data_IF_662089411438
#
_entry.id   IF_662089411438
#
_cell.length_a   1.000
_cell.length_b   1.000
_cell.length_c   1.000
_cell.angle_alpha   90.00
_cell.angle_beta   90.00
_cell.angle_gamma   90.00
#
_symmetry.space_group_name_H-M   'P 1'
#
loop_
_entity.id
_entity.type
_entity.pdbx_description
1 polymer ?
#
# COMPACT_ATOMS: atom_id res chain seq x y z
N UNK A 1 -26.08 17.15 7.99
CA UNK A 1 -24.80 16.38 8.04
C UNK A 1 -23.81 16.57 6.85
N UNK A 2 -23.83 17.34 6.13
CA UNK A 2 -23.13 17.02 4.88
C UNK A 2 -21.98 18.50 4.98
N UNK A 3 -21.55 18.93 5.35
CA UNK A 3 -21.03 20.45 5.58
C UNK A 3 -19.97 20.15 6.24
N UNK A 4 -19.88 19.35 7.31
CA UNK A 4 -18.63 19.11 8.34
C UNK A 4 -17.58 18.41 7.77
N UNK A 5 -17.46 17.65 6.63
CA UNK A 5 -16.74 16.45 6.46
C UNK A 5 -15.81 17.11 4.76
N UNK A 6 -16.46 18.29 4.43
CA UNK A 6 -16.17 18.90 3.49
C UNK A 6 -14.55 19.32 3.68
N UNK A 7 -14.29 19.89 4.81
CA UNK A 7 -13.04 20.23 4.87
C UNK A 7 -12.24 19.24 6.26
N UNK A 8 -12.58 18.37 6.38
CA UNK A 8 -11.81 17.50 7.43
C UNK A 8 -10.66 17.14 7.52
N UNK A 9 -10.01 17.30 5.93
CA UNK A 9 -8.67 17.03 5.50
C UNK A 9 -8.02 18.44 5.43
N UNK A 10 -8.87 19.51 5.92
CA UNK A 10 -8.03 20.47 5.17
C UNK A 10 -6.79 20.89 5.87
N UNK A 11 -5.69 21.57 4.95
CA UNK A 11 -3.92 21.39 5.42
C UNK A 11 -3.50 20.18 5.65
N UNK A 12 -3.78 19.22 5.64
CA UNK A 12 -3.39 17.71 5.86
C UNK A 12 -2.66 17.38 4.34
N UNK A 13 -1.29 16.85 4.09
CA UNK A 13 -0.80 16.26 3.26
C UNK A 13 -0.66 14.72 3.31
N UNK A 14 -1.50 14.48 2.26
CA UNK A 14 -2.08 12.93 2.45
C UNK A 14 -1.03 12.55 0.71
N UNK A 15 -0.27 11.31 1.13
CA UNK A 15 0.79 10.84 -0.11
C UNK A 15 0.15 9.37 -0.02
N UNK A 16 -0.18 8.98 -1.45
CA UNK A 16 -0.91 7.94 -1.56
C UNK A 16 0.29 6.64 -3.23
N UNK A 17 0.15 5.52 -2.90
CA UNK A 17 1.32 4.95 -3.66
C UNK A 17 -0.50 4.51 -4.71
N UNK A 18 0.30 4.24 -5.61
CA UNK A 18 -1.08 3.21 -6.70
C UNK A 18 -2.31 4.17 -7.02
N UNK A 19 -1.66 5.76 -7.28
CA UNK A 19 -3.23 6.46 -7.01
C UNK A 19 -3.67 6.62 -8.43
N UNK A 20 -3.38 6.14 -9.63
CA UNK A 20 -4.12 6.32 -11.02
C UNK A 20 -5.26 5.39 -11.08
N UNK A 21 -5.35 4.29 -10.20
CA UNK A 21 -6.43 3.19 -10.12
C UNK A 21 -6.75 2.74 -9.27
N UNK A 22 -7.84 1.49 -9.63
CA UNK A 22 -9.01 1.06 -8.30
C UNK A 22 -9.01 1.76 -7.09
N UNK A 23 -8.56 1.32 -5.96
CA UNK A 23 -8.92 1.79 -4.45
C UNK A 23 -7.64 2.91 -4.19
N UNK A 24 -6.83 3.33 -4.73
CA UNK A 24 -6.35 4.43 -4.39
C UNK A 24 -6.65 5.88 -4.93
N UNK A 25 -7.22 5.56 -6.76
CA UNK A 25 -7.83 6.35 -7.27
C UNK A 25 -9.33 7.02 -6.50
N UNK A 26 -9.60 5.91 -5.68
CA UNK A 26 -11.13 6.37 -4.84
C UNK A 26 -10.32 7.00 -3.71
N UNK A 27 -9.48 6.52 -2.80
CA UNK A 27 -9.21 7.39 -1.70
C UNK A 27 -8.33 8.47 -2.24
N UNK A 28 -7.76 8.68 -3.17
CA UNK A 28 -7.25 10.07 -3.47
C UNK A 28 -8.71 10.86 -3.93
N UNK A 29 -9.44 10.82 -4.54
CA UNK A 29 -10.47 11.62 -5.29
C UNK A 29 -11.60 11.87 -3.30
N UNK A 30 -11.64 10.71 -2.58
CA UNK A 30 -12.26 10.93 -1.25
C UNK A 30 -11.81 12.16 -0.32
N UNK A 31 -10.25 11.98 -0.58
CA UNK A 31 -9.63 12.81 0.43
C UNK A 31 -9.20 13.97 -0.48
N UNK A 32 -9.47 13.86 -1.29
CA UNK A 32 -9.26 15.61 -2.23
C UNK A 32 -10.75 16.52 -1.84
N UNK A 33 -12.06 15.58 -1.99
CA UNK A 33 -13.24 16.31 -1.75
C UNK A 33 -13.13 16.34 -0.24
N UNK A 34 -11.92 16.46 0.48
CA UNK A 34 -11.91 16.46 1.64
C UNK A 34 -11.28 17.84 2.42
N UNK A 35 -10.48 18.18 1.42
CA UNK A 35 -9.75 19.62 1.17
C UNK A 35 -8.17 18.94 1.51
N UNK A 36 -7.70 17.76 1.17
CA UNK A 36 -6.51 17.00 1.59
C UNK A 36 -5.68 17.70 0.73
N UNK A 37 -4.18 18.26 0.73
CA UNK A 37 -3.29 17.99 -0.65
C UNK A 37 -3.31 16.77 -0.34
N UNK A 38 -2.91 16.19 -1.61
CA UNK A 38 -3.18 14.99 -2.33
C UNK A 38 -2.07 14.81 -3.56
N UNK A 39 -1.25 14.01 -3.16
CA UNK A 39 -0.15 13.81 -3.74
C UNK A 39 -0.13 12.19 -4.16
N UNK A 40 -0.24 11.60 -5.06
CA UNK A 40 -0.17 10.33 -5.61
C UNK A 40 0.90 10.02 -6.52
N UNK A 41 1.66 8.89 -6.90
CA UNK A 41 2.27 8.05 -7.79
C UNK A 41 1.39 7.16 -8.70
N UNK A 42 1.96 7.16 -9.58
CA UNK A 42 1.61 5.64 -10.57
C UNK A 42 3.19 5.30 -11.35
N UNK A 43 3.07 4.42 -11.98
CA UNK A 43 3.93 4.06 -13.36
C UNK A 43 3.25 4.87 -14.52
N UNK A 44 2.32 4.54 -14.71
CA UNK A 44 1.36 4.71 -16.21
C UNK A 44 1.08 5.95 -16.10
N UNK A 45 1.85 6.75 -17.42
CA UNK A 45 2.10 8.59 -16.82
C UNK A 45 1.09 9.01 -17.01
N UNK A 46 1.15 8.53 -18.31
CA UNK A 46 -0.85 9.36 -19.04
C UNK A 46 -1.81 9.10 -18.50
N UNK A 47 -2.57 8.13 -17.46
CA UNK A 47 -3.47 7.48 -16.98
C UNK A 47 -3.46 8.28 -15.40
N UNK A 48 -1.92 8.75 -14.84
CA UNK A 48 -1.72 9.15 -13.85
C UNK A 48 -2.24 10.96 -14.05
N UNK A 49 -1.45 11.95 -15.13
CA UNK A 49 -2.32 12.99 -15.00
C UNK A 49 -3.54 13.61 -16.07
N UNK A 50 -4.59 12.49 -16.17
CA UNK A 50 -5.24 12.11 -16.74
C UNK A 50 -6.66 12.03 -15.42
N UNK A 51 -5.63 11.13 -14.65
CA UNK A 51 -6.70 10.95 -13.22
C UNK A 51 -6.35 12.07 -12.51
N UNK A 52 -5.14 12.97 -12.32
CA UNK A 52 -4.91 14.22 -11.18
C UNK A 52 -6.07 14.73 -11.99
N UNK A 53 -6.32 15.78 -13.23
CA UNK A 53 -7.26 16.38 -13.16
C UNK A 53 -8.57 15.94 -13.42
N UNK A 54 -8.34 14.99 -13.69
CA UNK A 54 -10.25 14.37 -12.49
C UNK A 54 -10.78 14.68 -11.41
N UNK A 55 -9.39 14.14 -10.90
CA UNK A 55 -9.49 14.50 -9.20
C UNK A 55 -9.95 16.04 -9.04
N UNK A 56 -9.04 16.71 -9.67
CA UNK A 56 -9.00 17.82 -9.18
C UNK A 56 -10.45 18.84 -9.60
N UNK A 57 -11.02 18.26 -10.76
CA UNK A 57 -12.18 18.60 -11.57
C UNK A 57 -13.15 18.50 -10.65
N UNK A 58 -13.29 17.29 -10.33
CA UNK A 58 -14.28 16.28 -9.61
C UNK A 58 -14.18 16.90 -7.92
N UNK A 59 -13.60 17.29 -7.36
CA UNK A 59 -13.22 17.79 -5.94
C UNK A 59 -13.24 19.39 -5.71
N UNK A 60 -13.12 20.41 -7.02
CA UNK A 60 -12.68 21.75 -6.97
C UNK A 60 -11.59 22.31 -6.25
N UNK A 61 -10.71 21.04 -6.13
CA UNK A 61 -9.56 20.56 -5.23
C UNK A 61 -8.36 21.18 -6.00
N UNK A 62 -7.13 22.24 -6.15
CA UNK A 62 -6.36 21.99 -6.95
C UNK A 62 -4.91 21.17 -6.32
N UNK A 63 -5.08 21.25 -4.74
CA UNK A 63 -3.96 20.65 -4.09
C UNK A 63 -3.96 19.03 -4.60
N UNK A 64 -4.19 18.66 -5.74
CA UNK A 64 -3.60 17.44 -6.54
C UNK A 64 -2.44 17.33 -7.14
N UNK A 65 -1.46 16.76 -6.70
CA UNK A 65 -0.56 16.24 -7.63
C UNK A 65 -0.37 14.84 -7.75
N UNK A 66 0.31 14.57 -9.26
CA UNK A 66 0.45 13.25 -9.71
C UNK A 66 1.96 13.22 -10.01
N UNK A 67 2.97 12.09 -9.36
CA UNK A 67 4.69 11.91 -9.55
C UNK A 67 4.68 11.01 -10.15
N UNK A 68 5.26 10.95 -11.50
CA UNK A 68 5.56 9.28 -11.97
C UNK A 68 6.28 8.45 -11.50
N UNK A 69 6.23 7.70 -11.33
CA UNK A 69 7.13 6.54 -10.16
C UNK A 69 6.70 5.22 -10.36
N UNK A 70 7.24 4.57 -10.78
CA UNK A 70 7.37 2.90 -10.66
C UNK A 70 7.68 2.49 -9.83
N UNK A 71 7.16 1.70 -8.60
CA UNK A 71 7.37 1.22 -7.29
C UNK A 71 8.19 -0.09 -7.53
N UNK A 72 8.57 -0.47 -8.54
CA UNK A 72 9.50 -1.48 -8.57
C UNK A 72 11.01 -0.93 -8.84
N UNK A 73 11.03 0.17 -9.29
CA UNK A 73 12.26 1.14 -9.20
C UNK A 73 12.48 1.69 -8.08
N UNK A 74 13.86 1.59 -7.29
CA UNK A 74 13.85 1.90 -6.22
C UNK A 74 14.46 3.11 -5.86
N UNK A 75 15.21 3.63 -7.25
CA UNK A 75 15.46 5.06 -7.61
C UNK A 75 14.41 5.58 -8.16
N UNK A 76 13.23 5.69 -8.13
CA UNK A 76 12.20 6.51 -8.77
C UNK A 76 11.33 6.63 -7.11
N UNK A 77 11.67 5.89 -6.51
CA UNK A 77 10.95 5.46 -5.07
C UNK A 77 11.75 6.44 -4.06
N UNK A 78 12.82 6.57 -4.21
CA UNK A 78 13.90 7.39 -3.47
C UNK A 78 13.41 9.46 -4.47
N UNK A 79 13.27 9.11 -5.74
CA UNK A 79 12.67 10.46 -6.05
C UNK A 79 11.30 10.95 -5.78
N UNK A 80 10.98 10.37 -5.65
CA UNK A 80 9.76 10.72 -5.41
C UNK A 80 9.61 10.59 -4.01
N UNK A 81 10.01 10.22 -2.52
CA UNK A 81 10.21 10.40 -1.31
C UNK A 81 11.38 11.93 -1.20
N UNK A 82 12.04 12.21 -2.16
CA UNK A 82 13.01 13.79 -2.07
C UNK A 82 11.93 14.95 -2.33
N UNK A 83 10.67 14.89 -3.68
CA UNK A 83 10.29 15.19 -4.03
C UNK A 83 9.00 15.55 -2.77
N UNK A 84 8.40 14.90 -1.87
CA UNK A 84 7.64 14.72 -1.19
C UNK A 84 8.30 15.80 0.28
N UNK A 85 9.41 15.64 0.31
CA UNK A 85 10.42 16.19 1.02
C UNK A 85 10.61 17.57 0.89
N UNK A 86 11.01 17.88 -0.58
CA UNK A 86 11.26 19.18 -0.73
C UNK A 86 10.05 20.31 -0.87
N UNK A 87 8.91 19.58 -1.15
CA UNK A 87 7.67 20.79 -1.89
C UNK A 87 6.54 20.77 -0.28
N UNK A 88 6.86 19.94 0.50
CA UNK A 88 5.84 19.80 1.32
C UNK A 88 6.45 19.79 2.65
N UNK A 89 5.85 20.59 3.93
CA UNK A 89 6.29 20.52 5.02
C UNK A 89 5.99 19.61 6.10
N UNK A 90 4.76 19.03 5.83
CA UNK A 90 4.76 17.82 6.57
C UNK A 90 4.11 16.50 5.42
N UNK A 91 4.12 15.15 5.86
CA UNK A 91 3.60 14.11 5.77
C UNK A 91 2.36 13.63 7.03
N UNK A 92 1.34 14.23 6.93
CA UNK A 92 0.11 13.51 7.75
C UNK A 92 -0.39 12.21 7.31
N UNK A 93 -0.31 11.97 6.41
CA UNK A 93 -1.23 10.36 5.72
C UNK A 93 -0.04 9.74 4.83
N UNK A 94 0.34 8.88 4.83
CA UNK A 94 1.10 7.84 3.90
C UNK A 94 -0.01 6.45 3.63
N UNK A 95 -0.75 6.31 2.43
CA UNK A 95 -1.34 5.14 2.35
C UNK A 95 -0.54 3.99 1.18
N UNK A 96 0.56 3.15 1.92
CA UNK A 96 1.23 2.41 0.97
C UNK A 96 0.07 1.31 0.63
N UNK A 97 -0.55 1.40 -0.43
CA UNK A 97 -1.40 0.94 -1.20
C UNK A 97 -0.99 0.40 -2.86
N UNK A 98 -0.06 0.61 -3.48
CA UNK A 98 0.81 -0.13 -4.77
C UNK A 98 0.67 -1.47 -4.82
N UNK A 99 0.00 -2.26 -5.24
CA UNK A 99 0.05 -3.71 -5.50
C UNK A 99 -0.91 -4.17 -6.52
N UNK A 100 -0.09 -5.63 -7.32
CA UNK A 100 -1.23 -5.80 -8.05
C UNK A 100 -0.68 -7.78 -7.86
N UNK A 101 -1.33 -7.94 -8.86
CA UNK A 101 -0.91 -9.87 -9.11
C UNK A 101 -0.94 -10.04 -10.92
N UNK A 102 0.29 -10.27 -10.92
CA UNK A 102 1.13 -10.92 -12.61
C UNK A 102 1.76 -12.10 -12.84
N UNK A 103 0.78 -12.91 -13.59
CA UNK A 103 1.56 -14.27 -13.78
C UNK A 103 3.19 -14.29 -14.17
N UNK A 104 3.46 -13.25 -14.89
CA UNK A 104 4.93 -12.99 -15.16
C UNK A 104 6.20 -12.70 -14.15
N UNK A 105 6.67 -13.72 -13.67
CA UNK A 105 8.06 -13.19 -12.58
C UNK A 105 8.93 -12.22 -13.86
N UNK A 106 8.47 -11.27 -12.71
CA UNK A 106 9.75 -9.93 -12.69
C UNK A 106 10.49 -9.71 -11.68
N UNK A 107 11.91 -9.11 -11.93
CA UNK A 107 12.68 -8.78 -10.69
C UNK A 107 13.14 -7.55 -10.72
N UNK A 108 13.16 -6.94 -9.79
CA UNK A 108 13.98 -5.83 -9.41
C UNK A 108 15.38 -5.82 -10.24
N UNK A 109 15.85 -4.52 -10.21
CA UNK A 109 17.37 -4.51 -10.48
C UNK A 109 18.11 -4.83 -9.12
N UNK A 110 17.50 -4.48 -7.78
CA UNK A 110 18.30 -5.21 -6.75
C UNK A 110 18.17 -6.77 -6.89
N UNK A 111 17.38 -7.55 -7.58
CA UNK A 111 17.25 -8.93 -7.54
C UNK A 111 15.88 -9.47 -6.66
N UNK A 112 15.09 -8.38 -6.39
CA UNK A 112 14.00 -8.71 -5.77
C UNK A 112 12.78 -9.50 -6.26
N UNK A 113 12.03 -10.21 -6.28
CA UNK A 113 10.86 -10.81 -7.03
C UNK A 113 9.65 -9.34 -7.10
N UNK A 114 8.87 -9.00 -7.59
CA UNK A 114 8.42 -7.65 -8.37
C UNK A 114 7.24 -7.85 -6.96
N UNK A 115 6.24 -8.30 -6.27
CA UNK A 115 5.61 -8.46 -5.43
C UNK A 115 5.98 -8.34 -3.79
N UNK A 116 7.29 -8.84 -3.92
CA UNK A 116 8.16 -8.41 -2.62
C UNK A 116 8.67 -7.29 -2.69
N UNK A 117 8.82 -6.72 -3.79
CA UNK A 117 9.69 -5.71 -3.85
C UNK A 117 8.89 -4.16 -4.20
N UNK A 118 7.66 -4.67 -4.64
CA UNK A 118 7.13 -3.47 -4.91
C UNK A 118 5.96 -3.23 -3.88
N UNK A 119 5.39 -4.25 -3.25
CA UNK A 119 4.29 -4.34 -1.94
C UNK A 119 4.69 -4.15 -0.51
N UNK A 120 6.20 -4.65 -0.38
CA UNK A 120 6.77 -4.30 0.79
C UNK A 120 8.35 -3.86 1.09
N UNK A 121 9.81 -4.22 0.24
CA UNK A 121 10.58 -3.56 0.38
C UNK A 121 10.38 -2.01 -0.18
N UNK A 122 9.89 -1.83 -0.93
CA UNK A 122 9.91 -0.30 -1.43
C UNK A 122 8.98 0.29 -0.70
N UNK A 123 7.68 -0.28 -0.25
CA UNK A 123 6.85 0.21 0.59
C UNK A 123 7.24 0.59 1.94
N UNK A 124 8.32 -0.45 2.49
CA UNK A 124 9.16 0.25 4.14
C UNK A 124 10.23 1.41 3.39
N UNK A 125 11.01 1.25 2.52
CA UNK A 125 11.47 2.06 2.13
C UNK A 125 11.20 3.50 2.29
N UNK A 126 10.01 3.71 0.75
CA UNK A 126 9.06 5.33 1.35
C UNK A 126 8.63 5.62 2.46
N UNK A 127 8.02 4.72 3.20
CA UNK A 127 7.57 4.58 4.51
C UNK A 127 8.90 4.97 5.41
N UNK A 128 10.08 4.53 5.59
CA UNK A 128 11.61 5.33 6.35
C UNK A 128 12.02 6.79 5.86
N UNK A 129 12.11 6.66 4.72
CA UNK A 129 12.33 7.72 3.98
C UNK A 129 11.84 9.37 4.54
N UNK A 130 10.32 8.87 4.87
CA UNK A 130 9.53 10.27 5.13
C UNK A 130 8.72 10.04 6.63
N UNK A 131 9.59 9.19 7.50
CA UNK A 131 9.46 8.84 8.59
C UNK A 131 9.63 10.43 9.54
N UNK A 132 10.86 10.74 9.04
CA UNK A 132 10.68 12.37 10.04
C UNK A 132 9.93 13.20 10.00
N UNK A 133 9.50 13.30 8.23
CA UNK A 133 8.61 14.28 7.88
C UNK A 133 7.40 13.98 8.81
N UNK A 134 6.77 12.75 8.67
CA UNK A 134 5.69 12.19 9.38
C UNK A 134 5.63 12.58 11.15
N UNK A 135 6.85 12.46 11.72
CA UNK A 135 6.88 12.78 12.98
C UNK A 135 6.87 14.31 13.47
N UNK A 136 7.45 14.79 12.26
CA UNK A 136 7.38 16.85 11.95
C UNK A 136 5.99 17.45 12.73
N UNK A 137 4.56 16.51 12.23
CA UNK A 137 4.06 17.56 11.97
C UNK A 137 3.22 16.49 13.57
N UNK A 138 1.82 17.41 14.27
CA UNK A 138 1.09 16.75 15.31
C UNK A 138 0.78 15.52 15.62
N UNK A 139 0.51 15.03 14.25
CA UNK A 139 -0.35 13.24 14.32
C UNK A 139 0.22 13.16 12.99
N UNK A 140 0.25 12.26 12.45
CA UNK A 140 0.34 10.97 11.61
C UNK A 140 -0.37 9.65 11.27
N UNK A 141 -0.24 9.09 10.20
CA UNK A 141 -0.99 8.06 10.09
C UNK A 141 -0.52 7.26 9.01
N UNK A 142 0.15 5.84 8.96
CA UNK A 142 0.51 5.19 7.86
C UNK A 142 -0.42 3.98 7.64
N UNK A 143 -1.07 3.69 6.47
CA UNK A 143 -2.40 2.82 6.32
C UNK A 143 -1.43 1.82 5.28
N UNK A 144 -1.32 0.45 5.39
CA UNK A 144 -0.66 -0.41 4.96
C UNK A 144 -1.84 -0.93 4.43
N UNK A 145 -2.00 -1.36 2.80
CA UNK A 145 -2.53 -1.83 2.00
C UNK A 145 -2.10 -3.84 2.19
N UNK A 146 -2.90 -4.56 2.80
CA UNK A 146 -2.34 -6.20 2.87
C UNK A 146 -3.94 -6.37 1.76
N UNK A 147 -3.74 -8.15 2.18
CA UNK A 147 -5.25 -8.39 1.81
C UNK A 147 -5.59 -9.67 2.58
N UNK A 148 -6.66 -10.42 2.56
CA UNK A 148 -6.53 -11.64 3.49
C UNK A 148 -5.91 -12.67 2.85
N UNK A 149 -4.97 -12.60 1.77
CA UNK A 149 -4.41 -13.37 1.23
C UNK A 149 -3.34 -13.79 1.57
N UNK A 150 -2.93 -12.65 2.86
CA UNK A 150 -1.82 -12.88 3.50
C UNK A 150 -1.81 -14.67 4.34
N UNK A 151 -3.14 -15.31 4.62
CA UNK A 151 -3.28 -16.24 5.24
C UNK A 151 -3.23 -17.66 4.74
N UNK A 152 -2.97 -17.18 2.81
CA UNK A 152 -3.34 -18.38 2.37
C UNK A 152 -2.35 -18.79 1.52
N UNK A 153 -0.99 -18.12 1.82
CA UNK A 153 0.29 -18.74 1.53
C UNK A 153 1.12 -19.93 2.74
N UNK A 154 1.83 -20.06 2.21
CA UNK A 154 2.77 -21.28 2.91
C UNK A 154 3.79 -20.23 4.05
N UNK A 155 3.99 -18.65 3.72
CA UNK A 155 4.78 -18.29 4.76
C UNK A 155 5.79 -17.37 3.98
N UNK A 156 6.80 -16.95 5.12
CA UNK A 156 7.83 -16.23 4.38
C UNK A 156 9.12 -17.54 4.36
N UNK A 157 9.78 -18.13 2.88
CA UNK A 157 10.56 -18.89 2.47
C UNK A 157 12.12 -18.08 2.49
N UNK A 158 12.87 -17.91 3.96
CA UNK A 158 14.06 -16.86 3.95
C UNK A 158 15.00 -18.25 2.68
N UNK A 159 14.68 -18.99 2.33
CA UNK A 159 16.00 -19.68 1.72
C UNK A 159 15.75 -19.41 -0.09
N UNK A 160 14.56 -18.57 -0.29
CA UNK A 160 13.95 -18.25 -1.56
C UNK A 160 12.93 -17.08 -1.43
N UNK A 161 13.62 -16.02 -1.06
CA UNK A 161 13.32 -14.84 -0.56
C UNK A 161 12.94 -13.86 -1.89
N UNK A 162 13.92 -14.16 -3.27
CA UNK A 162 13.72 -14.25 -4.77
C UNK A 162 12.43 -14.80 -5.26
N UNK A 163 11.68 -15.85 -4.59
CA UNK A 163 10.81 -16.42 -4.71
C UNK A 163 11.05 -17.47 -6.51
N UNK A 164 12.36 -17.78 -6.82
CA UNK A 164 12.91 -18.76 -7.74
C UNK A 164 12.31 -20.59 -7.42
N UNK A 165 11.98 -20.51 -6.94
CA UNK A 165 11.78 -22.13 -6.62
C UNK A 165 10.37 -22.36 -6.72
N UNK A 166 9.40 -21.21 -6.16
CA UNK A 166 8.07 -21.27 -6.38
C UNK A 166 8.01 -20.78 -8.23
N UNK A 167 8.56 -20.48 -8.50
CA UNK A 167 8.10 -20.11 -10.22
C UNK A 167 8.97 -22.02 -11.30
N UNK A 168 9.99 -22.30 -10.06
CA UNK A 168 10.18 -23.30 -11.18
C UNK A 168 9.56 -24.93 -10.70
N UNK A 169 9.49 -24.99 -12.11
CA UNK A 169 9.01 -26.68 -11.86
C UNK A 169 7.32 -26.70 -11.62
N UNK A 170 6.27 -25.14 -11.71
CA UNK A 170 5.01 -25.29 -11.54
C UNK A 170 4.27 -25.43 -12.88
N UNK A 171 3.37 -26.46 -13.45
CA UNK A 171 2.43 -26.10 -14.92
C UNK A 171 1.63 -25.23 -15.10
N UNK A 172 1.60 -24.75 -13.73
CA UNK A 172 0.44 -23.42 -13.87
C UNK A 172 1.31 -21.81 -13.37
N UNK A 173 1.78 -21.14 -14.01
CA UNK A 173 2.60 -20.01 -14.22
C UNK A 173 1.39 -19.16 -12.32
N UNK A 174 0.41 -18.95 -12.73
CA UNK A 174 -0.12 -18.42 -11.48
C UNK A 174 0.22 -18.83 -10.25
N UNK A 175 0.12 -20.12 -9.93
CA UNK A 175 0.59 -20.41 -8.43
C UNK A 175 2.20 -19.71 -8.19
N UNK A 176 2.56 -19.71 -8.96
CA UNK A 176 4.42 -18.53 -8.68
C UNK A 176 3.69 -17.37 -7.99
N UNK A 177 2.80 -16.80 -8.81
CA UNK A 177 2.56 -15.46 -8.93
C UNK A 177 2.18 -15.53 -7.10
N UNK A 178 0.99 -15.91 -7.04
CA UNK A 178 -0.13 -16.09 -6.03
C UNK A 178 0.82 -16.07 -4.51
N UNK A 179 1.56 -17.37 -4.46
CA UNK A 179 2.54 -17.71 -3.51
C UNK A 179 3.63 -16.34 -3.01
N UNK A 180 4.10 -15.57 -4.30
CA UNK A 180 5.10 -14.36 -4.15
C UNK A 180 3.83 -13.23 -3.44
N UNK A 181 2.94 -12.71 -4.26
CA UNK A 181 1.61 -12.07 -3.59
C UNK A 181 1.11 -12.43 -2.26
N UNK A 182 0.96 -13.41 -1.81
CA UNK A 182 0.89 -13.98 -0.05
C UNK A 182 1.92 -13.76 0.47
N UNK A 183 3.22 -14.35 -0.04
CA UNK A 183 4.24 -13.78 1.29
C UNK A 183 4.66 -12.14 1.30
N UNK A 184 4.06 -11.35 0.11
CA UNK A 184 4.73 -9.47 0.20
C UNK A 184 3.13 -9.17 1.34
N UNK A 185 1.85 -9.93 0.82
CA UNK A 185 0.65 -9.38 1.79
C UNK A 185 0.86 -9.91 3.43
N UNK A 186 1.45 -10.99 3.61
CA UNK A 186 2.06 -11.42 5.11
C UNK A 186 3.23 -10.40 5.57
N UNK A 187 4.36 -10.13 4.45
CA UNK A 187 5.47 -9.29 4.60
C UNK A 187 4.82 -7.77 5.35
N UNK A 188 3.46 -7.38 4.67
CA UNK A 188 3.19 -6.03 5.18
C UNK A 188 1.83 -5.91 6.51
N UNK A 189 2.02 -7.18 6.93
CA UNK A 189 1.47 -7.02 8.45
C UNK A 189 2.58 -7.10 9.22
N UNK A 190 3.44 -8.30 8.94
CA UNK A 190 4.80 -7.93 9.97
C UNK A 190 5.06 -6.54 10.27
N UNK A 191 4.93 -5.86 9.05
CA UNK A 191 5.53 -4.35 9.04
C UNK A 191 4.53 -3.50 9.79
N UNK A 192 3.58 -4.18 9.86
CA UNK A 192 2.58 -2.66 10.83
C UNK A 192 2.59 -3.24 12.04
N UNK A 193 2.90 -4.42 12.68
CA UNK A 193 3.13 -4.98 13.63
C UNK A 193 4.28 -4.15 14.18
N UNK A 194 5.53 -4.24 13.11
CA UNK A 194 6.86 -4.01 14.12
C UNK A 194 6.73 -2.74 13.99
N UNK A 195 6.47 -1.71 12.97
CA UNK A 195 6.29 -0.23 13.02
C UNK A 195 5.54 0.16 14.23
N UNK A 196 4.25 -0.09 14.26
CA UNK A 196 3.48 0.04 15.40
C UNK A 196 4.17 -0.10 16.74
N UNK A 197 5.24 -1.02 17.17
CA UNK A 197 6.14 -1.17 18.04
C UNK A 197 6.62 -0.42 18.36
N UNK A 198 7.67 -0.25 17.92
CA UNK A 198 8.66 1.25 17.42
C UNK A 198 8.54 2.35 17.31
N UNK A 199 7.15 2.93 17.12
CA UNK A 199 6.59 4.02 17.12
C UNK A 199 5.64 4.15 18.00
N UNK A 200 5.70 3.47 19.37
CA UNK A 200 4.52 3.79 20.43
C UNK A 200 4.94 4.96 21.23
N UNK A 201 6.15 5.83 20.96
CA UNK A 201 6.32 7.13 21.88
C UNK A 201 6.16 8.61 21.06
N UNK A 202 5.83 8.03 20.10
CA UNK A 202 5.37 9.10 18.95
C UNK A 202 4.39 9.26 18.44
N UNK A 203 4.12 10.23 17.51
CA UNK A 203 2.87 10.84 17.35
C UNK A 203 2.39 9.69 15.77
N UNK A 204 3.08 8.91 15.83
CA UNK A 204 2.81 8.43 14.15
C UNK A 204 2.21 6.82 14.34
N UNK A 205 0.67 6.75 13.78
CA UNK A 205 0.20 5.46 13.79
C UNK A 205 0.16 4.59 12.67
N UNK A 206 0.33 3.51 12.89
CA UNK A 206 0.13 2.53 11.80
C UNK A 206 -0.54 1.52 11.68
N UNK A 207 -1.46 1.70 10.65
CA UNK A 207 -2.58 0.04 10.51
C UNK A 207 -2.05 -0.49 8.88
N UNK A 208 -3.29 -1.98 9.62
CA UNK A 208 -3.07 -2.27 7.81
C UNK A 208 -4.51 -2.58 7.61
N UNK A 209 -5.20 -2.71 6.50
CA UNK A 209 -5.99 -2.70 5.78
C UNK A 209 -5.96 -3.90 4.97
N UNK A 210 -7.41 -4.28 5.05
CA UNK A 210 -7.79 -5.43 4.04
C UNK A 210 -9.28 -4.91 2.95
N UNK A 211 -9.25 -4.80 1.56
CA UNK A 211 -9.83 -4.47 1.23
C UNK A 211 -11.33 -5.39 1.12
N UNK A 212 -11.10 -6.40 1.49
CA UNK A 212 -11.77 -7.73 1.42
C UNK A 212 -11.08 -8.76 0.46
N UNK A 213 -12.53 -9.83 0.23
CA UNK A 213 -12.27 -10.29 -0.68
C UNK A 213 -12.96 -10.34 -2.19
N UNK A 214 -12.23 -10.60 -2.93
CA UNK A 214 -12.45 -10.13 -4.90
C UNK A 214 -12.57 -8.92 -4.84
N UNK A 215 -12.42 -7.50 -4.58
CA UNK A 215 -12.28 -6.52 -4.78
C UNK A 215 -12.03 -6.61 -6.44
N UNK A 216 -13.35 -5.91 -7.42
CA UNK A 216 -13.51 -5.96 -8.35
C UNK A 216 -12.37 -4.28 -9.11
N UNK A 217 -11.49 -4.64 -9.30
CA UNK A 217 -9.92 -3.70 -9.50
C UNK A 217 -9.84 -4.49 -10.25
N UNK A 218 -8.41 -3.66 -11.01
CA UNK A 218 -7.51 -3.86 -11.67
C UNK A 218 -6.58 -5.16 -11.49
N UNK A 219 -6.22 -5.51 -10.28
CA UNK A 219 -5.25 -6.70 -9.78
C UNK A 219 -5.44 -7.71 -10.69
N UNK A 220 -6.16 -8.15 -11.54
CA UNK A 220 -6.35 -8.82 -12.62
C UNK A 220 -6.10 -8.67 -14.13
N UNK A 221 -5.78 -7.52 -14.19
CA UNK A 221 -5.89 -7.11 -15.43
C UNK A 221 -5.16 -7.28 -16.38
N UNK A 222 -4.01 -7.89 -15.82
CA UNK A 222 -2.95 -9.06 -16.40
C UNK A 222 -3.01 -10.40 -17.05
N UNK A 223 -4.13 -10.78 -16.09
CA UNK A 223 -4.48 -12.51 -16.42
C UNK A 223 -5.20 -12.88 -17.42
N UNK A 224 -4.67 -13.92 -18.34
CA UNK A 224 -5.36 -14.36 -19.77
C UNK A 224 -6.17 -15.93 -19.39
N UNK A 225 -7.07 -15.92 -20.75
CA UNK A 225 -7.78 -17.74 -20.55
C UNK A 225 -8.76 -17.75 -19.58
N UNK A 226 -8.39 -18.65 -19.41
CA UNK A 226 -9.67 -19.29 -18.29
C UNK A 226 -9.80 -18.33 -17.03
N UNK A 227 -8.89 -17.83 -16.63
CA UNK A 227 -9.05 -16.94 -15.41
C UNK A 227 -9.75 -15.75 -15.73
N UNK A 228 -9.29 -15.14 -16.93
CA UNK A 228 -10.26 -14.03 -17.55
C UNK A 228 -11.61 -14.22 -17.32
N UNK A 229 -12.28 -15.24 -17.99
CA UNK A 229 -13.31 -15.82 -18.13
C UNK A 229 -14.00 -15.82 -16.81
N UNK A 230 -13.49 -16.85 -15.60
CA UNK A 230 -13.79 -16.83 -14.46
C UNK A 230 -14.22 -15.75 -13.43
N UNK A 231 -13.22 -14.65 -14.00
CA UNK A 231 -13.51 -13.33 -13.56
C UNK A 231 -14.42 -12.45 -13.79
N UNK A 232 -15.22 -12.59 -15.19
CA UNK A 232 -15.80 -12.05 -15.92
C UNK A 232 -17.42 -12.55 -15.15
N UNK A 233 -16.79 -13.81 -14.93
CA UNK A 233 -18.36 -14.58 -14.73
C UNK A 233 -18.43 -14.55 -13.29
N UNK A 234 -18.29 -14.17 -11.98
CA UNK A 234 -18.23 -14.31 -10.91
C UNK A 234 -17.65 -12.45 -10.26
N UNK A 235 -17.78 -11.46 -11.68
CA UNK A 235 -17.88 -9.84 -11.33
C UNK A 235 -19.05 -9.76 -10.19
N UNK A 236 -20.49 -10.05 -10.24
CA UNK A 236 -21.13 -9.84 -9.79
C UNK A 236 -21.14 -10.17 -8.08
N UNK A 237 -19.86 -11.01 -7.59
CA UNK A 237 -19.59 -11.41 -6.42
C UNK A 237 -18.56 -10.87 -5.94
N UNK A 238 -18.11 -9.61 -6.50
CA UNK A 238 -16.55 -9.21 -6.08
C UNK A 238 -17.47 -7.97 -5.13
N UNK A 239 -16.63 -7.56 -4.11
CA UNK A 239 -16.33 -6.60 -3.45
C UNK A 239 -16.73 -5.29 -4.21
N UNK A 240 -17.05 -4.62 -3.86
CA UNK A 240 -17.63 -2.87 -4.43
C UNK A 240 -16.36 -2.29 -4.13
N UNK A 241 -15.70 -1.85 -4.85
CA UNK A 241 -13.94 -0.89 -4.74
C UNK A 241 -14.50 0.37 -4.10
N UNK A 242 -15.40 0.93 -4.18
CA UNK A 242 -16.25 2.00 -3.79
C UNK A 242 -16.30 1.85 -1.86
N UNK A 243 -16.88 0.79 -1.51
CA UNK A 243 -17.36 0.12 -0.40
C UNK A 243 -15.61 0.16 0.53
N UNK A 244 -14.48 -0.64 -0.26
CA UNK A 244 -13.58 -1.03 0.02
C UNK A 244 -12.93 0.28 0.53
N UNK A 245 -12.95 0.77 -0.32
CA UNK A 245 -12.28 2.18 -0.28
C UNK A 245 -12.45 3.02 0.98
N UNK A 246 -13.39 2.90 1.25
CA UNK A 246 -13.99 3.67 2.73
C UNK A 246 -13.42 3.00 4.02
N UNK A 247 -12.74 2.29 3.72
CA UNK A 247 -11.86 1.70 5.06
C UNK A 247 -10.44 2.41 4.88
N UNK A 248 -10.19 2.93 3.89
CA UNK A 248 -8.80 4.39 3.51
C UNK A 248 -9.14 5.10 4.07
N UNK A 249 -10.54 5.86 3.88
CA UNK A 249 -10.66 7.08 4.02
C UNK A 249 -10.92 7.09 5.62
N UNK A 250 -11.60 6.24 6.08
CA UNK A 250 -11.63 6.28 7.12
C UNK A 250 -10.39 6.49 8.54
N UNK A 251 -9.70 5.21 7.91
CA UNK A 251 -8.33 5.17 8.45
C UNK A 251 -7.41 6.54 8.55
N UNK A 252 -8.01 7.01 7.42
CA UNK A 252 -6.92 8.38 6.83
C UNK A 252 -7.42 9.68 7.95
N UNK A 253 -8.93 9.61 7.68
CA UNK A 253 -9.36 10.84 8.16
C UNK A 253 -10.04 11.40 9.53
N UNK A 254 -10.64 9.40 9.93
CA UNK A 254 -11.31 9.70 11.02
C UNK A 254 -11.08 9.83 12.43
N UNK A 255 -11.63 10.67 13.31
CA UNK A 255 -11.24 11.11 14.65
C UNK A 255 -11.35 9.60 15.77
N UNK A 256 -11.90 8.81 15.10
CA UNK A 256 -12.61 7.56 15.73
C UNK A 256 -11.61 6.67 15.93
N UNK A 257 -10.48 6.81 15.06
CA UNK A 257 -9.03 5.98 15.21
C UNK A 257 -8.00 7.03 15.26
N UNK A 258 -8.24 8.11 15.57
CA UNK A 258 -6.89 8.72 16.65
C UNK A 258 -6.14 7.91 17.54
N UNK A 259 -5.15 7.84 17.70
CA UNK A 259 -3.83 6.95 18.35
C UNK A 259 -4.19 6.04 18.11
N UNK A 260 -4.89 5.09 17.41
CA UNK A 260 -5.15 3.56 17.28
C UNK A 260 -3.98 2.95 16.31
N UNK A 261 -2.92 2.49 16.98
CA UNK A 261 -2.18 1.54 15.95
C UNK A 261 -2.18 0.24 15.93
N UNK A 262 -1.10 -0.36 14.95
CA UNK A 262 -1.06 -1.90 15.11
C UNK A 262 -2.29 -2.88 14.64
N UNK A 263 -3.40 -2.14 14.39
CA UNK A 263 -4.82 -2.74 13.85
C UNK A 263 -4.68 -3.47 12.48
N UNK A 264 -5.09 -4.41 11.95
CA UNK A 264 -6.15 -4.73 10.91
C UNK A 264 -7.49 -4.31 11.03
N UNK A 265 -8.16 -3.82 9.51
CA UNK A 265 -8.78 -3.53 9.64
C UNK A 265 -9.60 -4.29 8.14
N UNK A 266 -10.98 -4.21 8.14
CA UNK A 266 -11.56 -4.25 6.80
C UNK A 266 -13.63 -4.08 7.16
N UNK A 267 -13.57 -2.91 5.76
CA UNK A 267 -15.29 -2.41 5.93
C UNK A 267 -15.41 -1.65 6.94
N UNK A 268 -14.16 -0.93 7.66
CA UNK A 268 -13.94 0.31 8.36
C UNK A 268 -14.29 -0.47 9.98
N UNK A 269 -13.64 -1.59 10.14
CA UNK A 269 -14.29 -2.62 12.11
C UNK A 269 -12.87 -2.79 11.86
N UNK A 270 -12.29 -2.94 13.08
CA UNK A 270 -11.41 -3.83 13.30
C UNK A 270 -11.30 -5.21 13.55
N UNK A 271 -10.57 -6.28 12.60
CA UNK A 271 -10.39 -7.50 12.49
C UNK A 271 -9.03 -8.34 13.03
N UNK A 272 -9.08 -9.23 13.79
CA UNK A 272 -7.97 -10.26 14.62
C UNK A 272 -7.50 -10.62 13.15
N UNK A 273 -6.20 -10.24 12.86
CA UNK A 273 -5.11 -11.09 12.34
C UNK A 273 -5.25 -12.91 12.86
N UNK A 274 -4.65 -13.74 11.96
CA UNK A 274 -4.52 -15.33 12.70
C UNK A 274 -3.49 -16.19 12.04
N UNK A 275 -2.98 -17.11 12.08
CA UNK A 275 -2.30 -17.57 11.54
C UNK A 275 -0.50 -17.36 11.79
N UNK A 276 0.42 -17.44 10.47
CA UNK A 276 1.46 -16.81 11.03
C UNK A 276 1.68 -15.15 11.67
N UNK A 277 0.61 -14.40 10.90
CA UNK A 277 1.21 -13.39 11.34
C UNK A 277 1.49 -12.64 12.66
N UNK A 278 1.54 -13.53 13.46
CA UNK A 278 1.39 -13.59 14.81
C UNK A 278 3.04 -14.63 15.49
N UNK A 279 3.71 -14.72 14.70
CA UNK A 279 5.09 -15.35 14.99
C UNK A 279 6.04 -14.25 14.96
N UNK A 280 6.18 -13.75 16.20
CA UNK A 280 7.29 -13.11 16.48
C UNK A 280 8.50 -13.00 16.23
N UNK A 281 8.56 -14.36 15.82
CA UNK A 281 10.43 -14.76 15.37
C UNK A 281 10.70 -14.73 13.82
N UNK A 282 9.22 -15.09 13.32
CA UNK A 282 8.99 -14.93 11.50
C UNK A 282 9.60 -13.04 11.66
N UNK A 283 8.46 -12.90 12.44
CA UNK A 283 8.33 -11.02 12.42
C UNK A 283 9.82 -10.42 12.35
N UNK A 284 10.35 -10.93 13.36
CA UNK A 284 11.78 -10.17 13.15
C UNK A 284 12.67 -10.73 12.53
N UNK A 285 12.99 -11.82 12.16
CA UNK A 285 13.92 -12.16 10.70
C UNK A 285 13.88 -11.46 9.46
N UNK A 286 12.07 -11.77 9.44
CA UNK A 286 11.57 -10.57 7.88
C UNK A 286 12.34 -9.13 7.85
N UNK A 287 12.07 -8.68 9.01
CA UNK A 287 12.47 -7.12 9.55
C UNK A 287 14.19 -6.94 9.59
N UNK A 288 14.94 -7.83 10.08
CA UNK A 288 15.86 -7.68 9.81
C UNK A 288 16.46 -7.99 8.25
N UNK A 289 16.02 -8.54 8.05
CA UNK A 289 16.45 -9.59 6.08
C UNK A 289 15.67 -7.95 5.34
N UNK A 290 14.54 -7.41 5.71
CA UNK A 290 13.70 -5.98 5.10
C UNK A 290 14.48 -4.82 5.33
N UNK A 291 15.44 -4.65 6.40
CA UNK A 291 16.51 -3.68 6.64
C UNK A 291 17.74 -3.79 5.84
N UNK A 292 18.16 -4.46 6.00
CA UNK A 292 19.37 -5.45 4.84
C UNK A 292 19.33 -5.19 3.68
N UNK A 293 18.38 -5.26 3.21
CA UNK A 293 17.79 -5.76 1.79
C UNK A 293 17.78 -4.00 1.34
N UNK A 294 17.16 -3.48 2.24
CA UNK A 294 17.23 -1.88 1.57
C UNK A 294 18.45 -0.78 2.50
N UNK A 295 19.42 -1.21 3.27
CA UNK A 295 20.46 -0.42 3.81
C UNK A 295 21.64 -0.12 2.77
N UNK A 296 21.34 -0.69 1.40
CA UNK A 296 22.05 -0.34 0.65
C UNK A 296 22.25 1.50 0.07
N UNK A 297 21.13 2.31 0.93
CA UNK A 297 20.96 3.21 0.84
C UNK A 297 20.73 4.04 2.05
N UNK A 298 21.90 4.86 2.46
CA UNK A 298 21.85 5.72 3.75
C UNK A 298 20.93 5.88 4.83
N UNK A 299 20.27 5.39 5.20
CA UNK A 299 18.95 4.83 6.27
C UNK A 299 19.49 4.62 7.58
N UNK A 300 19.66 5.87 8.46
CA UNK A 300 20.16 5.19 9.62
C UNK A 300 18.51 5.11 10.14
N UNK A 301 18.12 4.21 10.72
CA UNK A 301 17.42 3.50 11.16
C UNK A 301 17.12 3.89 12.55
#
# INVERSE_FOLDING_TARGET
>A
MHQDTAEAMKGKVVVITGGASGMGRIAARELALQGATVVFNDREIEEGHEVRADIAGLSGNENVEFFPCDMLDRKQVRAFAEHILNHYPTCDVLINNAGFTDPKRVVSEEGYEQHMAVMHLNHWLLTMLLLDRMKAGPSARIIQVSSEAYKAGPGIDFDDMACDKVWKGKPFANTGAFTAYHRAKLAMVYATYELAERLQDTNVTINCVSPGYFVGTNVFRHTRGFIKFGVKVFRPFFADPEKSAKTYVYLAASPEVEGVTGKYWEYCKEKKTAGLSHDKALRKRLIDWTENAVAGADLKL
#
